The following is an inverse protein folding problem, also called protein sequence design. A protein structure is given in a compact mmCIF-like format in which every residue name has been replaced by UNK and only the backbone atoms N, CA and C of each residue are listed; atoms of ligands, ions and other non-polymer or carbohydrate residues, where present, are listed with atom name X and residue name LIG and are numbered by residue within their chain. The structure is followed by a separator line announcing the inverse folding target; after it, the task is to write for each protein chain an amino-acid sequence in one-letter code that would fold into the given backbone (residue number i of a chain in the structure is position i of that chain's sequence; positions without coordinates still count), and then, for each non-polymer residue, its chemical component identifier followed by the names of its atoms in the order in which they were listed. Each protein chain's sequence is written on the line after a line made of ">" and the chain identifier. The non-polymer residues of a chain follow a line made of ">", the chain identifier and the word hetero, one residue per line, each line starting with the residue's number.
data_IF_560500539356
#
_entry.id   IF_560500539356
#
_cell.length_a   1.000
_cell.length_b   1.000
_cell.length_c   1.000
_cell.angle_alpha   90.00
_cell.angle_beta   90.00
_cell.angle_gamma   90.00
#
_symmetry.space_group_name_H-M   'P 1'
#
loop_
_entity.id
_entity.type
_entity.pdbx_description
1 polymer ?
#
# COMPACT_ATOMS: atom_id res chain seq x y z
N UNK A 1 23.43 6.63 -33.15
CA UNK A 1 22.99 7.23 -31.64
C UNK A 1 21.56 6.88 -31.65
N UNK A 2 21.33 6.65 -30.00
CA UNK A 2 19.97 6.21 -29.46
C UNK A 2 19.47 7.73 -29.58
N UNK A 3 18.27 7.70 -30.18
CA UNK A 3 17.19 8.55 -30.05
C UNK A 3 17.19 8.89 -28.62
N UNK A 4 16.64 10.28 -28.50
CA UNK A 4 16.86 11.37 -26.95
C UNK A 4 15.74 10.61 -25.70
N UNK A 5 14.71 9.84 -26.81
CA UNK A 5 13.91 9.54 -25.93
C UNK A 5 14.10 7.78 -25.84
N UNK A 6 15.04 7.21 -26.57
CA UNK A 6 15.32 5.95 -26.11
C UNK A 6 16.33 5.48 -24.77
N UNK A 7 17.05 6.27 -24.74
CA UNK A 7 17.99 6.51 -23.60
C UNK A 7 16.64 6.99 -22.08
N UNK A 8 16.18 7.84 -22.42
CA UNK A 8 14.78 8.00 -21.16
C UNK A 8 14.29 6.91 -20.99
N UNK A 9 13.97 5.98 -21.81
CA UNK A 9 13.11 4.70 -21.15
C UNK A 9 13.93 3.85 -20.75
N UNK A 10 15.01 3.40 -21.30
CA UNK A 10 16.43 2.91 -20.65
C UNK A 10 16.29 3.28 -19.07
N UNK A 11 16.53 4.31 -18.84
CA UNK A 11 16.61 4.68 -17.99
C UNK A 11 15.78 4.46 -16.85
N UNK A 12 14.56 4.68 -17.39
CA UNK A 12 12.66 4.83 -16.31
C UNK A 12 13.01 3.29 -16.11
N UNK A 13 13.68 1.93 -16.95
CA UNK A 13 13.27 0.72 -17.03
C UNK A 13 14.48 0.39 -15.85
N UNK A 14 15.38 0.97 -15.82
CA UNK A 14 16.39 0.64 -15.24
C UNK A 14 16.07 0.93 -13.48
N UNK A 15 15.50 2.05 -13.43
CA UNK A 15 14.57 2.90 -11.83
C UNK A 15 13.95 1.31 -11.48
N UNK A 16 12.79 1.03 -12.54
CA UNK A 16 11.56 0.16 -11.97
C UNK A 16 12.31 -1.51 -11.82
N UNK A 17 13.22 -1.66 -13.02
CA UNK A 17 14.07 -2.57 -12.51
C UNK A 17 14.73 -2.90 -10.72
N UNK A 18 15.48 -1.75 -10.80
CA UNK A 18 15.89 -1.36 -9.74
C UNK A 18 15.25 -1.85 -8.25
N UNK A 19 14.12 -1.60 -8.22
CA UNK A 19 12.73 -1.14 -7.16
C UNK A 19 12.52 -2.52 -6.59
N UNK A 20 12.10 -3.21 -8.03
CA UNK A 20 11.70 -4.88 -8.24
C UNK A 20 12.84 -5.68 -7.68
N UNK A 21 13.90 -5.22 -8.08
CA UNK A 21 14.94 -6.56 -7.31
C UNK A 21 15.32 -5.84 -5.65
N UNK A 22 14.75 -4.66 -5.22
CA UNK A 22 14.56 -4.32 -3.67
C UNK A 22 13.61 -4.84 -2.98
N UNK A 23 12.62 -5.08 -3.61
CA UNK A 23 11.45 -5.22 -3.10
C UNK A 23 11.50 -6.79 -2.54
N UNK A 24 11.56 -7.46 -4.19
CA UNK A 24 11.73 -8.81 -3.40
C UNK A 24 12.43 -9.68 -2.71
N UNK A 25 13.70 -8.82 -2.62
CA UNK A 25 15.20 -8.92 -1.40
C UNK A 25 14.13 -8.42 -0.07
N UNK A 26 13.87 -7.67 -0.08
CA UNK A 26 12.93 -6.64 1.08
C UNK A 26 12.44 -8.00 1.39
N UNK A 27 11.03 -8.30 0.81
CA UNK A 27 9.60 -8.84 1.08
C UNK A 27 10.37 -10.79 1.48
N UNK A 28 11.38 -11.21 1.50
CA UNK A 28 11.74 -12.34 1.79
C UNK A 28 12.34 -12.51 3.29
N UNK A 29 12.81 -11.56 3.63
CA UNK A 29 13.58 -10.39 5.13
C UNK A 29 12.69 -10.40 5.71
N UNK A 30 12.05 -8.68 5.76
CA UNK A 30 11.13 -8.01 6.30
C UNK A 30 10.51 -7.53 5.65
N UNK A 31 9.20 -8.16 5.31
CA UNK A 31 7.60 -7.79 4.48
C UNK A 31 7.40 -5.99 4.88
N UNK A 32 7.66 -5.82 6.42
CA UNK A 32 7.88 -4.45 6.54
C UNK A 32 8.13 -3.36 5.97
N UNK A 33 9.25 -3.47 5.59
CA UNK A 33 10.62 -2.87 4.92
C UNK A 33 10.30 -2.65 3.48
N UNK A 34 9.91 -3.60 2.97
CA UNK A 34 9.19 -3.96 1.49
C UNK A 34 8.11 -2.79 1.06
N UNK A 35 7.23 -2.79 2.37
CA UNK A 35 5.78 -1.90 2.11
C UNK A 35 6.48 -0.32 1.46
N UNK A 36 7.25 -0.36 3.05
CA UNK A 36 7.92 1.36 3.10
C UNK A 36 9.14 1.81 1.75
N UNK A 37 9.42 0.41 0.94
CA UNK A 37 10.25 0.91 -0.34
C UNK A 37 9.06 0.72 -1.28
N UNK A 38 7.82 0.26 -1.36
CA UNK A 38 6.68 1.14 -2.30
C UNK A 38 6.55 2.70 -2.20
N UNK A 39 5.74 3.24 -0.62
CA UNK A 39 6.06 4.22 -1.13
C UNK A 39 7.03 5.27 -1.28
N UNK A 40 8.34 4.75 -0.52
CA UNK A 40 9.47 5.64 -1.07
C UNK A 40 9.49 5.60 -1.98
N UNK A 41 9.57 4.51 -3.11
CA UNK A 41 9.92 4.55 -4.44
C UNK A 41 8.66 5.58 -5.13
N UNK A 42 7.34 5.67 -4.91
CA UNK A 42 6.21 6.82 -5.18
C UNK A 42 6.55 8.37 -4.62
N UNK A 43 7.11 8.49 -3.55
CA UNK A 43 7.73 9.52 -3.34
C UNK A 43 9.10 9.81 -3.99
N UNK A 44 10.18 9.21 -4.28
CA UNK A 44 11.00 9.65 -5.07
C UNK A 44 10.43 9.74 -6.83
N UNK A 45 9.45 9.05 -7.01
CA UNK A 45 9.07 9.39 -8.69
C UNK A 45 8.25 10.71 -8.82
N UNK A 46 7.24 10.88 -7.65
CA UNK A 46 6.73 12.30 -6.92
C UNK A 46 7.67 13.21 -7.26
N UNK A 47 8.82 13.30 -6.84
CA UNK A 47 9.75 14.31 -6.69
C UNK A 47 10.65 14.31 -8.15
N UNK A 48 11.55 13.48 -8.99
CA UNK A 48 11.13 13.24 -10.19
C UNK A 48 10.50 14.30 -11.11
N UNK A 49 9.24 13.48 -11.01
CA UNK A 49 8.21 13.98 -11.82
C UNK A 49 7.81 15.83 -11.56
N UNK A 50 8.18 16.39 -10.18
CA UNK A 50 7.55 17.11 -10.35
C UNK A 50 9.27 18.70 -10.49
N UNK A 51 10.70 17.96 -11.04
CA UNK A 51 11.57 18.27 -12.09
C UNK A 51 11.18 18.71 -13.09
N UNK A 52 10.11 17.72 -13.67
CA UNK A 52 10.08 17.95 -15.50
C UNK A 52 9.34 19.16 -15.76
N UNK A 53 9.05 19.55 -16.83
CA UNK A 53 8.50 20.40 -17.41
C UNK A 53 6.89 19.66 -17.36
N UNK A 54 6.01 20.40 -17.25
CA UNK A 54 4.54 19.95 -16.99
C UNK A 54 3.56 19.11 -18.25
N UNK A 55 4.44 19.43 -19.57
CA UNK A 55 4.39 18.44 -20.88
C UNK A 55 5.17 17.15 -20.85
N UNK A 56 5.30 16.93 -19.92
CA UNK A 56 6.18 16.07 -19.85
C UNK A 56 6.00 15.06 -18.45
N UNK A 57 6.05 15.66 -17.51
CA UNK A 57 5.59 15.19 -16.18
C UNK A 57 4.30 13.90 -16.50
N UNK A 58 3.17 13.89 -17.04
CA UNK A 58 2.44 13.19 -17.03
C UNK A 58 2.53 11.90 -17.98
N UNK A 59 3.56 12.21 -19.08
CA UNK A 59 4.32 11.00 -19.93
C UNK A 59 5.15 10.54 -18.84
N UNK A 60 6.00 11.07 -18.18
CA UNK A 60 6.69 10.30 -16.99
C UNK A 60 6.14 9.17 -16.25
N UNK A 61 5.28 10.11 -15.55
CA UNK A 61 4.55 9.30 -14.57
C UNK A 61 3.61 8.02 -15.09
N UNK A 62 3.23 8.42 -16.30
CA UNK A 62 2.58 7.26 -17.35
C UNK A 62 3.15 5.63 -17.24
N UNK A 63 4.49 6.49 -17.96
CA UNK A 63 5.81 5.56 -18.16
C UNK A 63 6.49 4.10 -17.36
N UNK A 64 6.38 5.29 -16.04
CA UNK A 64 6.53 4.39 -15.10
C UNK A 64 5.88 3.41 -14.58
N UNK A 65 4.32 4.23 -14.23
CA UNK A 65 3.17 3.35 -13.73
C UNK A 65 3.09 2.11 -14.73
N UNK A 66 3.44 2.45 -15.97
CA UNK A 66 3.04 1.21 -17.14
C UNK A 66 4.36 0.27 -16.76
N UNK A 67 5.34 0.36 -16.53
CA UNK A 67 6.48 -0.19 -16.13
C UNK A 67 6.19 -0.81 -14.97
N UNK A 68 5.96 -0.38 -13.68
CA UNK A 68 5.66 -0.69 -12.84
C UNK A 68 4.56 -2.21 -12.62
N UNK A 69 3.26 -2.00 -13.81
CA UNK A 69 2.30 -3.00 -14.41
C UNK A 69 2.95 -3.81 -14.65
N UNK A 70 3.74 -4.06 -15.93
CA UNK A 70 4.36 -5.57 -16.32
C UNK A 70 5.01 -5.90 -15.40
N UNK A 71 5.93 -5.62 -14.31
CA UNK A 71 6.46 -6.47 -13.72
C UNK A 71 5.63 -6.65 -12.93
N UNK A 72 4.51 -6.05 -12.44
CA UNK A 72 4.17 -6.56 -11.00
C UNK A 72 3.11 -7.94 -11.86
N UNK A 73 2.24 -7.65 -13.39
CA UNK A 73 2.20 -9.23 -13.92
C UNK A 73 3.27 -10.47 -13.95
N UNK A 74 4.13 -9.75 -14.19
CA UNK A 74 5.24 -10.89 -14.41
C UNK A 74 5.50 -11.70 -13.23
N UNK A 75 5.04 -10.73 -11.84
CA UNK A 75 5.39 -11.48 -10.76
C UNK A 75 3.86 -12.41 -10.06
N UNK A 76 2.98 -11.80 -10.94
CA UNK A 76 1.91 -12.74 -10.61
C UNK A 76 1.83 -14.34 -11.47
N UNK A 77 2.59 -14.03 -12.75
CA UNK A 77 1.82 -15.02 -14.10
C UNK A 77 3.32 -15.92 -13.94
N UNK A 78 4.72 -15.51 -13.51
CA UNK A 78 5.81 -15.95 -13.96
C UNK A 78 6.75 -15.55 -12.97
N UNK A 79 6.60 -15.55 -11.39
CA UNK A 79 7.63 -15.13 -10.64
C UNK A 79 9.15 -15.76 -11.02
N UNK A 80 9.23 -16.84 -10.91
CA UNK A 80 10.90 -17.25 -11.37
C UNK A 80 11.62 -16.76 -12.37
N UNK A 81 10.61 -16.43 -13.88
CA UNK A 81 11.26 -15.80 -14.79
C UNK A 81 11.31 -14.75 -14.23
N UNK A 82 10.50 -14.34 -13.99
CA UNK A 82 11.05 -12.23 -12.90
C UNK A 82 12.50 -12.36 -12.85
N UNK A 83 11.78 -13.11 -11.07
CA UNK A 83 13.26 -13.44 -10.54
C UNK A 83 15.01 -13.33 -11.32
N UNK A 84 14.84 -14.47 -12.19
CA UNK A 84 16.19 -14.89 -13.36
C UNK A 84 16.74 -13.69 -13.87
N UNK A 85 15.64 -13.06 -14.33
CA UNK A 85 15.48 -11.61 -15.46
C UNK A 85 16.29 -10.60 -14.72
N UNK A 86 15.75 -10.41 -13.62
CA UNK A 86 16.23 -9.48 -12.41
C UNK A 86 17.56 -10.16 -11.64
N UNK A 87 17.84 -11.18 -12.20
CA UNK A 87 19.08 -11.47 -11.46
C UNK A 87 19.09 -11.47 -9.99
N UNK A 88 17.95 -11.51 -9.23
CA UNK A 88 17.58 -12.18 -8.03
C UNK A 88 18.14 -13.37 -7.05
N UNK A 89 19.12 -13.36 -6.72
CA UNK A 89 19.33 -14.65 -5.74
C UNK A 89 18.58 -14.40 -3.99
N UNK A 90 18.06 -15.75 -3.55
CA UNK A 90 17.37 -15.22 -2.79
C UNK A 90 16.09 -14.42 -2.56
N UNK A 91 15.29 -14.45 -1.27
CA UNK A 91 14.13 -13.15 -1.21
C UNK A 91 13.34 -14.19 -1.06
N UNK A 92 12.03 -13.65 -0.97
CA UNK A 92 10.56 -14.67 -0.67
C UNK A 92 10.19 -15.20 -2.03
N UNK A 93 9.14 -15.82 -2.15
CA UNK A 93 8.84 -16.70 -3.29
C UNK A 93 7.39 -16.88 -2.99
N UNK A 94 6.54 -17.01 -4.16
CA UNK A 94 5.57 -17.55 -4.54
C UNK A 94 4.15 -16.62 -3.52
N UNK A 95 3.06 -18.00 -2.57
CA UNK A 95 2.37 -16.79 -2.13
C UNK A 95 3.05 -15.57 -0.97
N UNK A 96 4.90 -15.49 -0.52
CA UNK A 96 4.92 -15.13 0.55
C UNK A 96 5.05 -13.47 -0.26
N UNK A 97 5.51 -13.71 -1.67
CA UNK A 97 5.48 -12.20 -2.10
C UNK A 97 4.48 -11.65 -3.23
N UNK A 98 3.45 -12.40 -3.31
CA UNK A 98 2.02 -12.22 -4.76
C UNK A 98 1.33 -11.39 -3.81
N UNK A 99 1.47 -10.54 -2.75
CA UNK A 99 0.58 -9.22 -2.63
C UNK A 99 1.91 -8.13 -2.96
N UNK A 100 2.96 -8.51 -3.18
CA UNK A 100 3.87 -7.64 -4.06
C UNK A 100 3.57 -7.14 -5.27
N UNK A 101 2.40 -7.70 -6.18
CA UNK A 101 1.96 -7.16 -7.47
C UNK A 101 1.26 -6.70 -7.39
N UNK A 102 0.38 -7.45 -6.15
CA UNK A 102 -0.95 -6.12 -6.09
C UNK A 102 -0.51 -4.72 -5.43
N UNK A 103 0.71 -4.49 -4.92
CA UNK A 103 1.03 -3.18 -4.16
C UNK A 103 1.76 -2.24 -5.39
N UNK A 104 2.76 -3.07 -6.54
CA UNK A 104 3.23 -2.59 -7.37
C UNK A 104 2.10 -2.16 -8.75
N UNK A 105 0.60 -2.89 -9.11
CA UNK A 105 -0.38 -2.52 -9.57
C UNK A 105 -0.71 -1.01 -9.86
N UNK A 106 -0.70 -0.05 -10.58
CA UNK A 106 -0.66 1.11 -10.91
C UNK A 106 -2.77 1.21 -9.98
N UNK A 107 -2.79 2.19 -9.39
CA UNK A 107 -3.85 2.50 -8.81
C UNK A 107 -4.53 3.61 -9.50
N UNK A 108 -5.33 3.94 -10.23
CA UNK A 108 -6.25 4.78 -10.47
C UNK A 108 -6.61 5.78 -9.88
N UNK A 109 -7.01 5.47 -8.64
CA UNK A 109 -7.73 6.52 -7.46
C UNK A 109 -6.77 6.07 -5.89
N UNK A 110 -6.72 6.76 -5.60
CA UNK A 110 -6.32 7.15 -3.90
C UNK A 110 -7.47 7.15 -3.22
N UNK A 111 -7.74 5.71 -1.76
CA UNK A 111 -8.55 6.05 -0.92
C UNK A 111 -7.70 6.37 0.51
N UNK A 112 -6.98 6.89 0.44
CA UNK A 112 -6.31 8.13 1.27
C UNK A 112 -7.39 8.78 2.16
N UNK A 113 -7.53 9.32 1.53
CA UNK A 113 -8.37 10.54 2.50
C UNK A 113 -9.84 9.70 3.03
N UNK A 114 -10.73 8.96 1.89
CA UNK A 114 -11.82 8.01 3.28
C UNK A 114 -11.31 7.66 4.54
N UNK A 115 -10.11 6.42 4.25
CA UNK A 115 -9.41 6.01 5.34
C UNK A 115 -9.57 6.87 6.00
N UNK A 116 -8.66 8.08 6.17
CA UNK A 116 -8.12 9.04 6.68
C UNK A 116 -9.53 9.81 7.82
N UNK A 117 -10.24 10.04 6.71
CA UNK A 117 -11.57 10.53 7.65
C UNK A 117 -12.25 9.68 8.23
N UNK A 118 -12.92 8.19 8.18
CA UNK A 118 -12.54 7.14 8.54
C UNK A 118 -12.33 7.16 10.11
N UNK A 119 -11.11 7.41 10.23
CA UNK A 119 -9.86 7.14 11.27
C UNK A 119 -9.96 8.57 12.22
N UNK A 120 -10.21 9.72 11.84
CA UNK A 120 -10.04 11.14 12.06
C UNK A 120 -11.68 10.90 12.99
N UNK A 121 -12.77 10.17 12.14
CA UNK A 121 -13.79 10.42 12.80
C UNK A 121 -14.03 9.12 14.27
N UNK A 122 -13.16 8.52 14.32
CA UNK A 122 -12.86 7.72 15.62
C UNK A 122 -12.25 8.39 16.51
N UNK A 123 -11.35 9.00 16.19
CA UNK A 123 -10.69 10.13 17.43
C UNK A 123 -11.52 10.88 18.10
N UNK A 124 -12.12 11.66 17.22
CA UNK A 124 -12.95 13.00 17.34
C UNK A 124 -14.06 12.07 18.22
N UNK A 125 -14.60 11.20 18.02
CA UNK A 125 -16.42 10.88 18.67
C UNK A 125 -15.76 9.82 19.84
N UNK A 126 -14.65 8.96 19.67
CA UNK A 126 -14.44 8.30 20.74
C UNK A 126 -14.14 6.70 19.95
N UNK A 127 -13.36 5.52 19.97
CA UNK A 127 -13.38 3.93 19.69
C UNK A 127 -14.70 3.32 20.48
N UNK A 128 -15.60 3.03 19.69
CA UNK A 128 -16.73 2.78 20.29
C UNK A 128 -16.15 1.33 20.57
N UNK A 129 -16.96 0.43 21.40
CA UNK A 129 -16.84 -0.99 21.86
C UNK A 129 -16.58 -1.38 20.13
N UNK A 130 -16.07 -2.69 20.71
CA UNK A 130 -15.33 -3.99 19.79
C UNK A 130 -16.18 -4.36 18.68
N UNK A 131 -17.44 -4.73 19.29
CA UNK A 131 -18.51 -5.37 18.13
C UNK A 131 -19.16 -3.93 17.10
N UNK A 132 -19.14 -2.73 17.48
CA UNK A 132 -19.55 -1.59 17.11
C UNK A 132 -18.10 -1.62 15.85
N UNK A 133 -17.27 -1.22 16.26
CA UNK A 133 -16.18 -0.96 15.87
C UNK A 133 -15.77 -2.16 14.32
N UNK A 134 -16.17 -3.46 14.74
CA UNK A 134 -16.19 -4.36 13.64
C UNK A 134 -17.34 -3.78 12.73
N UNK A 135 -18.54 -3.94 13.13
CA UNK A 135 -19.73 -3.51 12.07
C UNK A 135 -19.34 -2.40 11.11
N UNK A 136 -18.79 -0.90 11.89
CA UNK A 136 -18.40 0.26 11.09
C UNK A 136 -17.28 0.02 10.01
N UNK A 137 -15.90 -0.68 10.82
CA UNK A 137 -14.87 -1.12 9.79
C UNK A 137 -15.53 -2.23 8.59
N UNK A 138 -16.24 -3.46 8.58
CA UNK A 138 -16.97 -4.21 7.24
C UNK A 138 -17.98 -3.09 6.84
N UNK A 139 -18.53 -2.03 7.09
CA UNK A 139 -19.45 -1.15 6.18
C UNK A 139 -18.95 -0.39 5.51
N UNK A 140 -17.61 -0.10 6.39
CA UNK A 140 -16.68 1.02 5.51
C UNK A 140 -15.20 0.41 4.23
N UNK A 141 -15.51 -1.03 4.28
CA UNK A 141 -14.29 -1.63 3.54
C UNK A 141 -15.78 -1.99 2.42
N UNK A 142 -16.89 -2.50 2.55
CA UNK A 142 -17.74 -2.44 1.64
C UNK A 142 -18.40 -1.69 0.99
N UNK A 143 -18.32 -0.13 1.52
CA UNK A 143 -18.41 0.82 0.53
C UNK A 143 -17.09 1.50 -0.35
N UNK A 144 -15.81 1.41 0.18
CA UNK A 144 -14.69 1.50 -0.39
C UNK A 144 -14.59 -0.38 -1.77
N UNK A 145 -15.14 -0.75 -1.30
CA UNK A 145 -15.18 -1.93 -2.83
C UNK A 145 -16.20 -1.52 -3.70
N UNK A 146 -17.01 -1.14 -3.31
CA UNK A 146 -18.56 -0.35 -4.33
C UNK A 146 -18.03 0.48 -5.22
N UNK A 147 -17.13 1.05 -4.25
CA UNK A 147 -16.47 2.06 -5.39
C UNK A 147 -15.22 1.99 -6.41
N UNK A 148 -14.89 1.13 -5.96
CA UNK A 148 -13.65 -0.04 -7.25
C UNK A 148 -14.46 -1.02 -8.24
N UNK A 149 -15.72 -1.08 -7.21
CA UNK A 149 -15.50 -2.42 -8.31
C UNK A 149 -15.92 -2.59 -10.33
N UNK A 150 -15.49 -1.19 -10.22
CA UNK A 150 -15.94 -1.35 -11.91
C UNK A 150 -14.30 -1.28 -12.57
N UNK A 151 -13.33 -1.49 -11.51
CA UNK A 151 -12.39 -1.88 -12.08
C UNK A 151 -11.51 -2.87 -12.82
N UNK A 152 -10.78 -2.77 -13.08
CA UNK A 152 -9.85 -4.64 -12.86
C UNK A 152 -9.44 -5.49 -11.80
N UNK A 153 -9.92 -6.50 -11.62
CA UNK A 153 -9.30 -7.38 -10.11
C UNK A 153 -7.77 -6.67 -9.73
N UNK A 154 -6.89 -7.00 -10.52
CA UNK A 154 -5.28 -6.57 -10.07
C UNK A 154 -5.58 -5.27 -9.33
N UNK A 155 -6.25 -4.48 -9.87
CA UNK A 155 -6.32 -2.93 -9.00
C UNK A 155 -6.91 -2.83 -7.98
N UNK A 156 -8.32 -3.48 -8.12
CA UNK A 156 -9.11 -3.81 -6.85
C UNK A 156 -8.31 -4.32 -6.07
N UNK A 157 -7.44 -5.51 -6.14
CA UNK A 157 -6.45 -6.17 -5.03
C UNK A 157 -5.56 -5.27 -4.79
N UNK A 158 -4.98 -4.43 -5.68
CA UNK A 158 -4.10 -3.47 -5.26
C UNK A 158 -4.61 -2.53 -4.19
N UNK A 159 -5.31 -1.49 -4.44
CA UNK A 159 -6.13 -0.21 -4.01
C UNK A 159 -6.41 -1.05 -2.63
N UNK A 160 -7.11 -2.24 -2.04
CA UNK A 160 -7.57 -3.03 -0.50
C UNK A 160 -6.39 -2.84 -0.34
N UNK A 161 -5.23 -3.67 -0.70
CA UNK A 161 -4.25 -4.27 0.08
C UNK A 161 -3.47 -2.90 0.62
N UNK A 162 -3.13 -1.97 -0.32
CA UNK A 162 -2.70 -0.44 0.26
C UNK A 162 -4.08 -0.15 1.80
N UNK A 163 -5.03 0.00 1.47
CA UNK A 163 -6.02 0.02 2.24
C UNK A 163 -5.69 -0.39 3.48
N UNK A 164 -5.65 -2.02 3.31
CA UNK A 164 -5.28 -2.73 4.65
C UNK A 164 -3.49 -2.25 5.27
N UNK A 165 -2.70 -1.78 4.62
CA UNK A 165 -1.48 -1.70 5.09
C UNK A 165 -1.42 -0.22 5.96
N UNK A 166 -1.87 0.50 5.70
CA UNK A 166 -2.14 1.72 5.89
C UNK A 166 -3.20 1.74 7.32
N UNK A 167 -4.24 0.76 7.51
CA UNK A 167 -4.62 0.58 8.89
C UNK A 167 -3.56 -0.29 9.48
N UNK A 168 -3.17 -0.87 9.46
CA UNK A 168 -1.75 -1.44 9.81
C UNK A 168 -0.83 -0.16 10.29
N UNK A 169 -0.79 0.53 9.64
CA UNK A 169 0.03 1.38 10.27
C UNK A 169 -0.41 2.41 11.41
N UNK A 170 -1.78 2.85 10.93
CA UNK A 170 -2.62 4.33 11.97
C UNK A 170 -2.91 3.31 12.94
N UNK A 171 -2.84 1.91 13.05
CA UNK A 171 -3.21 0.96 14.34
C UNK A 171 -2.12 1.11 15.44
N UNK A 172 -0.67 0.55 14.80
CA UNK A 172 0.40 0.71 15.13
C UNK A 172 0.92 1.34 15.92
N UNK A 173 1.25 2.92 15.15
CA UNK A 173 0.62 4.35 15.90
C UNK A 173 -0.08 4.75 16.76
N UNK A 174 -1.79 3.98 16.69
CA UNK A 174 -2.61 4.13 18.06
C UNK A 174 -1.67 3.66 18.96
N UNK A 175 -1.55 2.24 18.95
CA UNK A 175 -0.48 1.29 19.88
C UNK A 175 0.23 2.33 20.66
N UNK A 176 1.12 2.61 20.25
CA UNK A 176 2.35 3.15 20.81
C UNK A 176 1.84 5.04 20.85
N UNK A 177 1.71 5.89 19.86
CA UNK A 177 1.55 6.92 20.45
C UNK A 177 0.05 7.35 19.77
N UNK A 178 -1.05 7.79 20.44
CA UNK A 178 -2.38 8.10 20.09
C UNK A 178 -2.30 9.29 19.34
N UNK A 179 -1.28 10.22 19.50
CA UNK A 179 -1.12 11.79 19.85
C UNK A 179 -0.25 12.10 18.40
N UNK A 180 0.34 10.89 18.57
CA UNK A 180 1.18 10.81 16.64
C UNK A 180 0.26 10.57 15.79
N UNK A 181 -0.65 9.89 16.46
CA UNK A 181 -1.49 9.18 15.26
C UNK A 181 -2.88 10.71 14.83
N UNK A 182 -3.01 11.31 15.88
CA UNK A 182 -3.91 12.61 15.85
C UNK A 182 -3.17 13.37 15.12
N UNK A 183 -1.61 13.61 15.04
CA UNK A 183 -1.17 14.27 14.44
C UNK A 183 -0.84 14.44 13.20
N UNK A 184 -0.80 13.21 12.58
CA UNK A 184 -0.71 12.50 11.10
C UNK A 184 -2.04 12.64 10.46
N UNK A 185 -3.29 12.59 11.33
CA UNK A 185 -4.13 12.64 10.69
C UNK A 185 -5.13 14.30 11.01
N UNK A 186 -4.37 15.21 11.34
CA UNK A 186 -4.59 16.69 11.92
C UNK A 186 -6.04 16.75 12.76
N UNK A 187 -5.69 16.16 13.80
CA UNK A 187 -6.75 15.85 14.80
C UNK A 187 -5.92 16.43 15.77
N UNK A 188 -6.74 17.62 16.59
CA UNK A 188 -6.34 18.26 17.50
C UNK A 188 -5.87 17.36 18.68
N UNK A 189 -4.87 17.78 19.49
CA UNK A 189 -4.61 16.87 20.57
C UNK A 189 -5.72 17.14 22.01
N UNK A 190 -6.38 15.94 22.32
CA UNK A 190 -7.22 16.18 23.16
C UNK A 190 -6.75 16.31 24.31
N UNK A 191 -7.00 17.36 25.33
CA UNK A 191 -7.07 17.56 26.79
C UNK A 191 -7.40 15.84 27.33
N UNK A 192 -6.94 15.44 27.83
CA UNK A 192 -6.74 14.05 28.81
C UNK A 192 -7.99 13.43 28.73
N UNK A 193 -7.85 12.25 27.98
CA UNK A 193 -9.18 10.76 28.23
C UNK A 193 -8.46 9.22 28.28
N UNK A 194 -9.07 9.00 29.28
CA UNK A 194 -8.34 8.09 30.24
C UNK A 194 -8.38 6.53 29.39
N UNK A 195 -6.97 5.62 30.28
CA UNK A 195 -6.22 4.58 29.64
C UNK A 195 -7.22 3.11 29.69
N UNK A 196 -8.06 3.13 29.64
CA UNK A 196 -9.15 2.06 29.56
C UNK A 196 -9.03 1.50 27.92
N UNK A 197 -9.48 2.41 26.96
CA UNK A 197 -9.26 2.41 25.44
C UNK A 197 -7.77 1.02 24.85
N UNK A 198 -6.90 1.80 25.59
CA UNK A 198 -5.84 0.61 24.84
C UNK A 198 -6.23 -0.94 25.10
N UNK A 199 -7.04 -1.66 25.73
CA UNK A 199 -7.05 -3.60 25.88
C UNK A 199 -8.15 -3.66 24.35
N UNK A 200 -8.68 -2.67 24.81
CA UNK A 200 -9.99 -3.08 22.97
C UNK A 200 -9.59 -2.57 21.61
N UNK A 201 -8.88 -1.51 21.33
CA UNK A 201 -7.57 -1.25 20.46
C UNK A 201 -7.44 -2.48 19.92
N UNK A 202 -6.54 -2.99 20.79
CA UNK A 202 -5.49 -4.24 20.65
C UNK A 202 -5.62 -5.88 20.37
N UNK A 203 -7.12 -6.08 21.11
CA UNK A 203 -8.38 -7.22 20.69
C UNK A 203 -9.20 -7.16 19.38
N UNK A 204 -9.47 -5.98 19.56
CA UNK A 204 -10.70 -6.01 18.17
C UNK A 204 -9.29 -5.74 16.68
N UNK A 205 -8.07 -5.09 16.81
CA UNK A 205 -7.43 -5.03 15.70
C UNK A 205 -6.71 -5.98 15.27
N UNK A 206 -6.04 -6.86 16.25
CA UNK A 206 -5.23 -8.37 16.09
C UNK A 206 -6.04 -8.86 15.47
N UNK A 207 -7.49 -8.89 16.01
CA UNK A 207 -8.30 -9.79 15.00
C UNK A 207 -8.50 -9.37 13.67
N UNK A 208 -8.59 -7.87 13.56
CA UNK A 208 -9.16 -7.47 12.05
C UNK A 208 -7.83 -7.39 10.80
N UNK A 209 -6.25 -7.18 11.70
CA UNK A 209 -5.51 -7.13 10.90
C UNK A 209 -4.76 -8.59 10.01
N UNK A 210 -5.07 -9.66 10.83
CA UNK A 210 -4.93 -11.08 10.70
C UNK A 210 -5.96 -11.43 9.82
N UNK A 211 -7.33 -11.30 10.13
CA UNK A 211 -8.21 -11.48 9.10
C UNK A 211 -8.43 -10.66 7.86
N UNK A 212 -8.04 -9.53 7.85
CA UNK A 212 -7.46 -8.81 7.00
C UNK A 212 -7.00 -9.39 5.77
N UNK A 213 -5.62 -9.53 6.37
CA UNK A 213 -4.62 -9.97 5.58
C UNK A 213 -5.19 -11.70 5.70
N UNK A 214 -5.45 -12.35 6.08
CA UNK A 214 -5.85 -13.75 6.01
C UNK A 214 -7.23 -14.02 5.62
N UNK A 215 -7.94 -13.04 5.31
CA UNK A 215 -8.98 -13.15 4.60
C UNK A 215 -8.69 -12.52 2.53
N UNK A 216 -8.33 -11.40 2.71
CA UNK A 216 -6.84 -11.59 1.32
C UNK A 216 -6.76 -12.74 1.09
N UNK A 217 -5.97 -13.51 2.06
CA UNK A 217 -5.02 -14.78 1.73
C UNK A 217 -5.60 -15.68 1.24
N UNK A 218 -7.37 -15.95 1.76
CA UNK A 218 -8.30 -16.64 1.50
C UNK A 218 -9.18 -16.65 0.25
N UNK A 219 -9.60 -15.29 -0.13
CA UNK A 219 -10.12 -15.34 -0.98
C UNK A 219 -9.22 -15.20 -2.55
N UNK A 220 -8.03 -15.51 -2.68
CA UNK A 220 -7.03 -15.79 -3.62
C UNK A 220 -6.98 -17.33 -3.70
N UNK A 221 -8.03 -18.10 -3.06
CA UNK A 221 -7.46 -19.69 -3.17
C UNK A 221 -8.75 -20.35 -3.83
#
# INVERSE_FOLDING_TARGET
>A
MPEVGEVQNDEMRQMVENHWRNLIRLAGVNPQMAVEEVFRFEAIIGQLAGQLPLSQEAEFRRSIQSLRGEYADWERTNPDTLRTSLNVTGGGRGTETAWLANLETPASVDLKEEQDAFWRALLVNGIPNPKTFQSQWMAFLGGLQAKIAHLSQPEQDGIMTRVVLRNAQYIALAKDDRDALRAELGVPRSAELHSTTQLVVDTAVRATVWQGISALFRAFR
#
